data_IF_929754278933
#
_entry.id   IF_929754278933
#
_cell.length_a   1.000
_cell.length_b   1.000
_cell.length_c   1.000
_cell.angle_alpha   90.00
_cell.angle_beta   90.00
_cell.angle_gamma   90.00
#
_symmetry.space_group_name_H-M   'P 1'
#
loop_
_entity.id
_entity.type
_entity.pdbx_description
1 polymer ?
#
# COMPACT_ATOMS: atom_id res chain seq x y z
N UNK A 1 -11.94 5.64 -18.52
CA UNK A 1 -11.03 6.17 -18.01
C UNK A 1 -10.00 5.18 -16.92
N UNK A 2 -8.98 4.98 -16.88
CA UNK A 2 -8.32 4.71 -15.54
C UNK A 2 -7.58 5.53 -15.01
N UNK A 3 -7.27 5.21 -13.86
CA UNK A 3 -7.13 5.73 -12.41
C UNK A 3 -6.15 4.80 -12.41
N UNK A 4 -5.01 5.60 -11.37
CA UNK A 4 -3.58 5.13 -10.99
C UNK A 4 -3.61 5.73 -9.84
N UNK A 5 -3.54 4.82 -8.81
CA UNK A 5 -3.16 5.31 -7.10
C UNK A 5 -1.98 4.27 -6.42
N UNK A 6 -1.67 5.34 -6.02
CA UNK A 6 -0.19 5.17 -5.13
C UNK A 6 -0.39 4.72 -3.90
N UNK A 7 0.61 3.87 -2.97
CA UNK A 7 0.19 3.34 -2.10
C UNK A 7 1.79 3.70 -1.16
N UNK A 8 1.54 4.81 -0.06
CA UNK A 8 2.25 4.73 0.63
C UNK A 8 2.33 4.50 2.13
N UNK A 9 3.39 4.24 3.24
CA UNK A 9 3.05 3.90 4.45
C UNK A 9 2.48 5.28 4.81
N UNK A 10 1.94 5.54 5.74
CA UNK A 10 1.19 6.92 6.58
C UNK A 10 2.56 7.85 7.31
N UNK A 11 3.67 6.79 8.37
CA UNK A 11 4.35 7.15 8.97
C UNK A 11 5.65 7.69 7.83
N UNK A 12 5.57 7.20 6.27
CA UNK A 12 6.68 7.90 6.09
C UNK A 12 6.39 8.14 4.19
N UNK A 13 5.46 9.59 4.29
CA UNK A 13 4.46 10.03 3.23
C UNK A 13 4.93 10.84 2.38
N UNK A 14 5.90 10.15 1.46
CA UNK A 14 6.85 10.67 0.75
C UNK A 14 6.62 11.17 -0.63
N UNK A 15 5.73 10.55 -1.07
CA UNK A 15 4.93 10.81 -2.77
C UNK A 15 3.98 11.70 -1.92
N UNK A 16 3.15 11.46 -1.33
CA UNK A 16 1.89 12.97 -0.49
C UNK A 16 2.97 14.21 -0.32
N UNK A 17 3.73 14.37 0.26
CA UNK A 17 4.57 15.49 0.23
C UNK A 17 5.43 16.01 -0.94
N UNK A 18 6.03 15.06 -1.55
CA UNK A 18 6.29 15.43 -2.98
C UNK A 18 5.47 16.31 -4.01
N UNK A 19 4.15 15.85 -4.09
CA UNK A 19 2.71 16.19 -4.79
C UNK A 19 2.31 17.62 -4.31
N UNK A 20 2.78 17.38 -2.64
CA UNK A 20 1.92 19.33 -2.14
C UNK A 20 3.10 19.96 -2.16
N UNK A 21 4.21 19.80 -2.85
CA UNK A 21 5.32 20.79 -2.56
C UNK A 21 5.60 20.84 -1.47
N UNK A 22 5.92 19.73 -0.20
CA UNK A 22 6.03 20.19 1.21
C UNK A 22 7.47 19.38 1.06
N UNK A 23 8.23 19.48 2.15
CA UNK A 23 9.77 19.45 2.54
C UNK A 23 9.59 18.07 2.91
N UNK A 24 10.50 16.62 2.47
CA UNK A 24 10.72 15.57 2.41
C UNK A 24 10.94 14.94 3.78
N UNK A 25 9.99 14.29 4.45
CA UNK A 25 10.41 13.93 5.72
C UNK A 25 9.96 12.51 6.20
N UNK A 26 10.67 11.77 5.32
CA UNK A 26 10.70 10.38 5.55
C UNK A 26 10.65 9.85 7.12
N UNK A 27 9.94 9.16 7.55
CA UNK A 27 9.76 8.01 8.48
C UNK A 27 9.59 6.86 8.88
N UNK A 28 10.04 5.94 9.92
CA UNK A 28 9.87 4.48 10.28
C UNK A 28 8.77 4.35 10.25
N UNK A 29 8.61 3.02 9.36
CA UNK A 29 7.48 2.02 9.30
C UNK A 29 7.71 0.52 9.01
N UNK A 30 7.04 -0.48 8.75
CA UNK A 30 7.39 -2.10 8.93
C UNK A 30 6.78 -2.29 7.56
N UNK A 31 6.16 -1.95 6.60
CA UNK A 31 5.65 -2.58 5.27
C UNK A 31 7.09 -2.51 4.29
N UNK A 32 7.72 -3.67 4.41
CA UNK A 32 8.77 -3.75 3.91
C UNK A 32 8.47 -3.82 2.04
N UNK A 33 8.97 -3.60 1.35
CA UNK A 33 8.96 -3.40 -0.30
C UNK A 33 8.43 -2.25 -0.58
N UNK A 34 7.84 -1.42 -0.08
CA UNK A 34 7.50 -0.10 -0.50
C UNK A 34 7.97 1.17 0.77
N UNK A 35 7.90 2.27 0.31
CA UNK A 35 8.17 3.38 1.24
C UNK A 35 10.06 3.64 1.26
N UNK A 36 10.38 3.91 0.72
CA UNK A 36 11.76 4.04 0.21
C UNK A 36 12.61 4.90 0.87
N UNK A 37 12.19 6.02 1.04
CA UNK A 37 11.93 7.24 2.03
C UNK A 37 12.40 8.85 1.11
N UNK A 38 12.45 8.67 0.00
CA UNK A 38 12.71 9.18 -0.94
C UNK A 38 11.99 8.94 -2.22
N UNK A 39 12.13 10.17 -3.54
CA UNK A 39 11.43 9.74 -4.80
C UNK A 39 12.32 8.74 -5.36
N UNK A 40 12.48 7.56 -6.00
CA UNK A 40 13.24 7.54 -6.82
C UNK A 40 12.91 8.46 -8.41
N UNK A 41 14.11 7.70 -8.95
CA UNK A 41 14.12 8.51 -10.05
C UNK A 41 13.21 7.73 -11.16
N UNK A 42 13.25 6.61 -11.23
CA UNK A 42 11.95 5.93 -12.42
C UNK A 42 10.72 5.75 -11.95
N UNK A 43 10.66 6.53 -10.94
CA UNK A 43 9.22 6.71 -10.32
C UNK A 43 7.98 8.10 -11.03
N UNK A 44 7.86 8.02 -12.23
CA UNK A 44 6.90 8.85 -13.00
C UNK A 44 6.18 8.99 -11.88
N UNK A 45 5.74 10.57 -11.47
CA UNK A 45 4.66 11.12 -10.81
C UNK A 45 3.31 11.49 -11.57
N UNK A 46 4.06 12.21 -12.93
CA UNK A 46 2.41 12.61 -13.82
C UNK A 46 1.61 11.49 -13.88
N UNK A 47 1.55 10.31 -14.15
CA UNK A 47 0.78 9.38 -14.24
C UNK A 47 -0.02 8.91 -12.80
N UNK A 48 0.13 9.44 -11.52
CA UNK A 48 -0.45 8.95 -10.49
C UNK A 48 -1.50 10.16 -9.85
N UNK A 49 -2.79 9.29 -10.29
CA UNK A 49 -4.16 10.38 -9.75
C UNK A 49 -4.28 10.70 -8.54
N UNK A 50 -3.78 9.53 -7.73
CA UNK A 50 -4.13 9.84 -6.11
C UNK A 50 -3.08 8.70 -5.62
N UNK A 51 -2.35 9.69 -4.20
CA UNK A 51 -2.08 8.66 -3.25
C UNK A 51 -2.95 8.26 -1.70
N UNK A 52 -2.53 7.23 -1.77
CA UNK A 52 -3.09 6.54 -0.55
C UNK A 52 -2.41 6.19 0.41
N UNK A 53 -2.54 6.83 1.52
CA UNK A 53 -1.67 6.48 3.19
C UNK A 53 -1.60 5.53 3.93
N UNK A 54 -1.25 4.15 4.00
CA UNK A 54 -1.92 3.35 4.77
C UNK A 54 -1.09 3.45 6.05
N UNK A 55 -1.94 3.06 7.53
CA UNK A 55 -0.78 2.52 8.57
C UNK A 55 -0.35 1.23 8.63
N UNK A 56 1.11 0.77 9.26
CA UNK A 56 1.04 -0.16 9.54
C UNK A 56 0.48 -1.54 9.82
N UNK A 57 -0.22 -1.51 10.66
CA UNK A 57 -1.29 -2.27 11.90
C UNK A 57 -2.27 -2.62 10.71
N UNK A 58 -2.74 -1.90 9.45
CA UNK A 58 -4.27 -2.02 8.61
C UNK A 58 -3.44 -2.49 7.65
N UNK A 59 -2.22 -2.47 6.77
CA UNK A 59 -1.48 -3.05 6.11
C UNK A 59 -1.19 -5.26 6.65
N UNK A 60 -0.85 -4.81 7.89
CA UNK A 60 -0.81 -6.17 8.40
C UNK A 60 -2.13 -6.82 8.79
N UNK A 61 -2.93 -6.29 9.13
CA UNK A 61 -4.09 -6.61 9.53
C UNK A 61 -4.71 -7.25 8.23
N UNK A 62 -4.96 -6.09 6.69
CA UNK A 62 -5.34 -6.75 5.61
C UNK A 62 -4.89 -7.79 5.74
N UNK A 63 -3.18 -8.02 5.26
CA UNK A 63 -2.73 -9.16 4.82
C UNK A 63 -3.42 -10.42 5.00
N UNK A 64 -3.53 -10.87 6.81
CA UNK A 64 -3.94 -11.94 7.37
C UNK A 64 -5.49 -11.99 6.81
N UNK A 65 -6.42 -10.71 6.61
CA UNK A 65 -7.66 -11.49 6.42
C UNK A 65 -7.63 -11.90 4.75
N UNK A 66 -6.69 -11.53 4.32
CA UNK A 66 -6.13 -12.04 2.28
C UNK A 66 -5.66 -13.73 2.69
N UNK A 67 -4.83 -14.06 3.78
CA UNK A 67 -5.16 -15.47 3.60
C UNK A 67 -6.03 -16.30 4.54
N UNK A 68 -6.71 -15.48 5.79
CA UNK A 68 -7.80 -16.15 6.20
C UNK A 68 -9.25 -16.28 5.33
N UNK A 69 -9.74 -15.04 4.50
CA UNK A 69 -10.53 -15.18 3.69
C UNK A 69 -10.45 -15.51 2.29
N UNK A 70 -9.36 -15.34 1.70
CA UNK A 70 -9.52 -15.40 -0.05
C UNK A 70 -8.64 -16.61 -0.28
N UNK A 71 -7.90 -17.33 1.14
CA UNK A 71 -6.75 -18.23 0.92
C UNK A 71 -5.35 -17.40 -0.01
N UNK A 72 -5.03 -16.35 0.15
CA UNK A 72 -3.98 -15.75 -0.84
C UNK A 72 -2.91 -15.30 0.60
N UNK A 73 -2.15 -16.30 0.13
CA UNK A 73 -1.00 -16.26 1.41
C UNK A 73 0.30 -15.31 0.84
N UNK A 74 0.07 -14.03 1.49
CA UNK A 74 0.72 -12.94 0.05
C UNK A 74 1.79 -12.01 1.65
N UNK A 75 2.45 -11.02 1.15
CA UNK A 75 3.37 -10.35 2.08
C UNK A 75 2.98 -8.89 2.76
N UNK A 76 3.31 -8.34 3.04
CA UNK A 76 3.24 -7.30 3.95
C UNK A 76 2.58 -6.14 3.38
N UNK A 77 3.66 -5.76 2.30
CA UNK A 77 2.75 -4.61 1.06
C UNK A 77 1.73 -5.02 -0.39
N UNK A 78 1.02 -6.51 0.03
CA UNK A 78 0.22 -6.69 -0.68
C UNK A 78 -0.85 -6.66 0.37
N UNK A 79 -1.11 -6.42 1.62
CA UNK A 79 -2.09 -6.21 2.35
C UNK A 79 -1.93 -4.70 2.56
N UNK A 80 -0.76 -4.08 2.67
CA UNK A 80 -1.02 -2.21 2.10
C UNK A 80 -2.00 -2.24 0.65
N UNK A 81 -1.35 -2.74 -0.22
CA UNK A 81 -2.21 -2.29 -1.62
C UNK A 81 -3.84 -3.07 -1.68
N UNK A 82 -4.01 -4.05 -1.21
CA UNK A 82 -5.61 -4.20 -0.63
C UNK A 82 -6.10 -3.63 0.16
N UNK A 83 -5.30 -2.72 0.88
CA UNK A 83 -6.55 -2.32 1.90
C UNK A 83 -6.37 -0.48 1.05
N UNK A 84 -5.38 -0.32 0.59
CA UNK A 84 -5.92 0.96 -0.23
C UNK A 84 -7.12 1.15 -1.54
N UNK A 85 -6.81 -0.58 -2.23
CA UNK A 85 -8.17 -0.46 -3.03
C UNK A 85 -9.15 -0.50 -2.21
N UNK A 86 -9.43 -1.04 -1.05
CA UNK A 86 -10.40 -1.38 -0.11
C UNK A 86 -10.98 0.15 0.43
N UNK A 87 -10.34 0.77 0.24
CA UNK A 87 -10.52 2.34 0.83
C UNK A 87 -11.14 3.35 -0.42
N UNK A 88 -10.39 3.16 -1.31
CA UNK A 88 -10.97 3.72 -2.62
C UNK A 88 -12.36 3.12 -3.13
N UNK A 89 -12.60 1.88 -3.76
CA UNK A 89 -13.72 0.90 -3.68
C UNK A 89 -14.68 1.42 -3.29
N UNK A 90 -14.22 1.55 -1.76
CA UNK A 90 -16.00 1.89 -0.65
C UNK A 90 -16.63 3.51 -1.32
N UNK A 91 -15.71 4.05 -1.40
CA UNK A 91 -16.01 5.84 -2.07
C UNK A 91 -17.44 5.91 -3.06
N UNK A 92 -18.26 6.13 -3.07
CA UNK A 92 -19.59 6.20 -4.20
C UNK A 92 -19.24 6.44 -5.42
N UNK A 93 -18.05 7.29 -5.65
CA UNK A 93 -18.08 8.01 -6.96
C UNK A 93 -17.05 6.35 -7.67
N UNK A 94 -17.09 5.45 -7.37
CA UNK A 94 -16.34 4.24 -7.36
C UNK A 94 -17.30 3.12 -7.49
N UNK A 95 -18.66 3.46 -7.46
CA UNK A 95 -19.61 2.01 -7.33
C UNK A 95 -19.14 1.83 -8.50
N UNK A 96 -19.59 0.07 -8.65
CA UNK A 96 -19.44 -0.64 -10.08
C UNK A 96 -18.58 -0.51 -11.07
N UNK A 97 -17.29 0.24 -10.77
CA UNK A 97 -16.11 0.17 -11.18
C UNK A 97 -15.33 -0.99 -10.77
N UNK A 98 -14.43 -1.31 -11.65
CA UNK A 98 -13.08 -2.63 -10.86
C UNK A 98 -12.31 -1.98 -10.70
N UNK A 99 -11.61 -2.50 -10.01
CA UNK A 99 -10.56 -2.15 -8.89
C UNK A 99 -9.21 -3.42 -9.39
N UNK A 100 -7.76 -3.34 -9.82
CA UNK A 100 -7.06 -4.09 -10.35
C UNK A 100 -5.91 -3.83 -8.95
N UNK A 101 -5.26 -4.64 -8.35
CA UNK A 101 -4.63 -4.57 -7.41
C UNK A 101 -3.52 -6.09 -7.64
N UNK A 102 -2.32 -5.20 -7.24
CA UNK A 102 -0.97 -6.09 -7.08
C UNK A 102 -0.51 -6.46 -6.00
N UNK A 103 -0.56 -7.81 -5.68
CA UNK A 103 -0.03 -8.45 -4.66
C UNK A 103 1.77 -8.51 -4.65
N UNK A 104 2.36 -8.06 -4.45
CA UNK A 104 3.92 -8.01 -5.37
C UNK A 104 4.67 -9.19 -4.84
N UNK A 105 4.34 -10.36 -3.42
CA UNK A 105 5.06 -11.51 -2.84
C UNK A 105 4.14 -12.27 -2.21
N UNK A 106 4.61 -13.50 -1.71
CA UNK A 106 4.25 -14.35 -0.81
C UNK A 106 4.48 -14.29 0.27
N UNK A 107 3.99 -14.77 1.11
CA UNK A 107 3.78 -14.75 2.53
C UNK A 107 5.04 -15.79 3.38
N UNK A 108 4.87 -16.67 2.69
CA UNK A 108 5.69 -17.50 3.31
C UNK A 108 7.56 -17.13 3.46
N UNK A 109 8.19 -15.82 2.71
CA UNK A 109 9.37 -15.06 3.09
C UNK A 109 8.82 -14.33 4.38
N UNK A 110 8.31 -14.17 4.84
CA UNK A 110 8.10 -13.31 5.97
C UNK A 110 7.38 -14.09 7.52
N UNK A 111 8.04 -15.11 7.42
CA UNK A 111 7.63 -16.55 8.45
C UNK A 111 8.03 -16.04 9.71
N UNK A 112 9.10 -15.17 9.67
CA UNK A 112 9.95 -14.82 11.09
C UNK A 112 9.59 -12.80 11.03
N UNK A 113 8.76 -12.41 10.48
CA UNK A 113 8.74 -11.03 10.51
C UNK A 113 7.16 -11.03 11.46
N UNK A 114 6.77 -10.29 12.56
CA UNK A 114 5.65 -9.81 12.94
C UNK A 114 4.66 -9.81 11.92
N UNK A 115 4.41 -10.43 10.69
CA UNK A 115 3.27 -10.47 9.77
C UNK A 115 2.50 -11.62 10.79
N UNK A 116 3.01 -12.81 11.10
CA UNK A 116 2.78 -13.98 11.28
C UNK A 116 2.84 -14.05 12.65
N UNK A 117 2.54 -13.91 13.67
CA UNK A 117 3.05 -14.07 15.06
C UNK A 117 2.52 -15.95 15.37
N UNK A 118 3.63 -15.97 16.24
CA UNK A 118 3.66 -16.96 16.96
C UNK A 118 2.42 -17.45 17.59
#
# INVERSE_FOLDING_TARGET
>A
SIKVVAVEPANSPVITQKLSGLEIKPGRHTIQGIGAGFIPDILNLDIIDEVVKVDDEDAVETTRQLAKREGLMCGISCGAAAWGALQVARRSEHAGKLMVVVLPDLGERYLSTRLFPE
#
